data_IF_891334237096
#
_entry.id   IF_891334237096
#
_cell.length_a   1.000
_cell.length_b   1.000
_cell.length_c   1.000
_cell.angle_alpha   90.00
_cell.angle_beta   90.00
_cell.angle_gamma   90.00
#
_symmetry.space_group_name_H-M   'P 1'
#
loop_
_entity.id
_entity.type
_entity.pdbx_description
1 polymer ?
#
# COMPACT_ATOMS: atom_id res chain seq x y z
N UNK A 1 -9.28 2.98 -29.68
CA UNK A 1 -10.05 4.12 -29.46
C UNK A 1 -10.62 3.96 -28.11
N UNK A 2 -9.93 4.83 -27.39
CA UNK A 2 -10.70 4.58 -25.83
C UNK A 2 -11.43 5.81 -25.26
N UNK A 3 -12.71 4.68 -25.43
CA UNK A 3 -13.94 5.36 -25.02
C UNK A 3 -14.29 6.25 -23.98
N UNK A 4 -14.57 7.96 -24.16
CA UNK A 4 -14.58 8.82 -23.01
C UNK A 4 -15.79 8.82 -22.21
N UNK A 5 -16.76 7.48 -22.42
CA UNK A 5 -17.95 7.13 -22.02
C UNK A 5 -18.54 6.01 -21.02
N UNK A 6 -17.48 5.58 -20.38
CA UNK A 6 -17.66 4.33 -19.60
C UNK A 6 -16.78 4.42 -18.21
N UNK A 7 -16.11 5.57 -17.43
CA UNK A 7 -16.01 5.53 -16.35
C UNK A 7 -17.42 6.71 -16.05
N UNK A 8 -18.38 5.85 -15.45
CA UNK A 8 -19.51 6.46 -14.48
C UNK A 8 -18.72 6.82 -13.03
N UNK A 9 -19.07 8.23 -12.96
CA UNK A 9 -18.32 8.88 -11.84
C UNK A 9 -18.57 8.46 -10.62
N UNK A 10 -17.47 7.93 -10.14
CA UNK A 10 -16.30 7.52 -8.77
C UNK A 10 -16.93 7.97 -7.20
N UNK A 11 -17.44 7.76 -6.31
CA UNK A 11 -18.06 8.14 -5.21
C UNK A 11 -17.86 9.55 -4.75
N UNK A 12 -16.98 9.82 -4.58
CA UNK A 12 -16.07 11.69 -4.12
C UNK A 12 -16.67 12.32 -5.50
N UNK A 13 -17.44 12.51 -6.27
CA UNK A 13 -17.47 13.45 -7.56
C UNK A 13 -18.17 14.69 -6.85
N UNK A 14 -18.39 15.03 -5.78
CA UNK A 14 -18.99 16.35 -4.89
C UNK A 14 -17.42 17.48 -5.13
N UNK A 15 -16.75 17.59 -4.48
CA UNK A 15 -15.58 18.27 -4.00
C UNK A 15 -14.29 17.94 -5.01
N UNK A 16 -13.85 19.17 -5.42
CA UNK A 16 -12.55 19.03 -5.64
C UNK A 16 -11.45 19.69 -4.65
N UNK A 17 -10.49 18.26 -4.85
CA UNK A 17 -9.89 18.63 -3.47
C UNK A 17 -8.59 20.04 -3.56
N UNK A 18 -8.02 20.92 -2.52
CA UNK A 18 -7.25 21.38 -2.67
C UNK A 18 -5.72 21.29 -2.74
N UNK A 19 -4.91 21.59 -2.91
CA UNK A 19 -3.79 21.58 -3.71
C UNK A 19 -2.72 20.83 -2.20
N UNK A 20 -2.15 19.92 -1.78
CA UNK A 20 -1.57 19.50 -1.11
C UNK A 20 -0.03 19.46 -1.39
N UNK A 21 0.69 19.19 -0.72
CA UNK A 21 2.44 18.74 -0.48
C UNK A 21 2.43 16.88 -0.31
N UNK A 22 3.58 16.99 -1.16
CA UNK A 22 4.11 15.22 -1.67
C UNK A 22 4.08 14.71 -0.80
N UNK A 23 4.36 14.91 0.63
CA UNK A 23 5.21 13.92 1.86
C UNK A 23 3.90 14.31 2.79
N UNK A 24 2.71 14.74 2.66
CA UNK A 24 1.59 15.07 3.82
C UNK A 24 0.41 14.03 3.22
N UNK A 25 -0.23 13.47 4.30
CA UNK A 25 -2.03 12.68 4.17
C UNK A 25 -2.87 13.88 3.14
N UNK A 26 -4.13 13.21 3.38
CA UNK A 26 -5.17 13.61 2.02
C UNK A 26 -5.96 14.77 2.83
N UNK A 27 -5.03 15.40 4.29
CA UNK A 27 -6.07 16.26 4.80
C UNK A 27 -4.99 17.55 4.50
N UNK A 28 -3.76 16.91 4.20
CA UNK A 28 -2.53 17.61 3.93
C UNK A 28 -1.99 18.58 5.55
N UNK A 29 -2.28 18.04 6.50
CA UNK A 29 -2.11 18.02 8.27
C UNK A 29 -1.24 17.39 8.30
N UNK A 30 -1.01 15.78 8.00
CA UNK A 30 0.04 14.69 8.95
C UNK A 30 1.29 14.93 8.10
N UNK A 31 2.15 14.96 8.40
CA UNK A 31 3.80 14.32 6.97
C UNK A 31 3.97 12.62 7.46
N UNK A 32 3.04 12.22 6.10
CA UNK A 32 3.30 10.62 6.20
C UNK A 32 4.57 10.12 5.75
N UNK A 33 5.42 10.50 5.53
CA UNK A 33 6.80 10.58 5.46
C UNK A 33 7.47 10.28 6.93
N UNK A 34 7.27 10.49 8.11
CA UNK A 34 7.63 10.66 9.33
C UNK A 34 7.07 10.05 10.10
N UNK A 35 7.85 8.84 10.84
CA UNK A 35 6.94 7.96 11.61
C UNK A 35 6.44 8.99 12.82
N UNK A 36 7.54 9.89 13.43
CA UNK A 36 6.64 10.50 14.96
C UNK A 36 5.33 11.30 14.33
N UNK A 37 5.15 11.93 13.22
CA UNK A 37 4.61 12.46 12.90
C UNK A 37 3.02 11.88 12.65
N UNK A 38 2.96 10.55 11.80
CA UNK A 38 2.24 9.83 11.59
C UNK A 38 1.83 8.97 13.24
N UNK A 39 2.82 8.64 13.88
CA UNK A 39 2.62 8.14 15.45
C UNK A 39 1.72 9.09 16.35
N UNK A 40 1.83 10.20 16.20
CA UNK A 40 1.37 11.29 17.03
C UNK A 40 -0.48 11.39 16.76
N UNK A 41 -0.07 11.48 15.50
CA UNK A 41 -1.60 11.74 14.78
C UNK A 41 -2.69 10.49 14.99
N UNK A 42 -2.06 9.28 15.32
CA UNK A 42 -2.67 8.22 15.22
C UNK A 42 -2.96 8.30 16.69
N UNK A 43 -2.47 8.14 17.95
CA UNK A 43 -2.39 8.73 19.27
C UNK A 43 -3.86 9.24 19.41
N UNK A 44 -3.47 10.32 18.32
CA UNK A 44 -4.99 11.49 18.79
C UNK A 44 -6.05 10.76 18.42
N UNK A 45 -6.42 10.04 17.10
CA UNK A 45 -7.32 9.00 16.51
C UNK A 45 -7.89 8.27 17.85
N UNK A 46 -6.64 7.09 18.09
CA UNK A 46 -6.72 6.24 18.89
C UNK A 46 -7.31 6.47 20.64
N UNK A 47 -6.53 7.83 20.99
CA UNK A 47 -6.96 8.55 22.03
C UNK A 47 -8.49 9.01 22.48
N UNK A 48 -9.04 9.44 21.41
CA UNK A 48 -10.38 10.25 21.36
C UNK A 48 -11.17 9.20 21.18
N UNK A 49 -11.42 8.03 20.70
CA UNK A 49 -12.10 6.66 20.57
C UNK A 49 -11.71 5.76 22.08
N UNK A 50 -10.51 5.84 22.88
CA UNK A 50 -10.25 4.82 24.23
C UNK A 50 -9.52 6.14 24.74
N UNK A 51 -10.27 6.74 25.55
CA UNK A 51 -9.51 7.98 26.40
C UNK A 51 -8.26 7.16 27.60
N UNK A 52 -9.34 6.34 27.69
CA UNK A 52 -8.65 5.55 29.12
C UNK A 52 -7.64 3.97 28.62
N UNK A 53 -7.23 3.93 27.62
CA UNK A 53 -6.65 2.73 27.18
C UNK A 53 -4.98 3.44 26.62
N UNK A 54 -4.03 2.63 27.53
CA UNK A 54 -2.85 2.96 27.19
C UNK A 54 -1.74 3.05 25.42
N UNK A 55 -1.51 3.67 25.12
CA UNK A 55 -0.78 3.59 24.04
C UNK A 55 0.52 2.98 23.72
N UNK A 56 0.99 2.47 24.74
CA UNK A 56 2.56 1.95 24.61
C UNK A 56 2.73 1.10 23.76
N UNK A 57 2.22 -0.24 23.59
CA UNK A 57 1.94 -1.12 22.41
C UNK A 57 2.41 -0.47 20.82
N UNK A 58 1.48 0.62 21.34
CA UNK A 58 1.13 1.08 19.09
C UNK A 58 2.69 2.00 19.53
N UNK A 59 2.76 2.60 20.86
CA UNK A 59 3.94 3.55 20.64
C UNK A 59 5.48 2.55 19.99
N UNK A 60 5.15 1.04 20.97
CA UNK A 60 6.97 0.39 20.94
C UNK A 60 6.75 -0.26 19.48
N UNK A 61 5.49 -0.47 18.54
CA UNK A 61 5.46 -0.90 17.33
C UNK A 61 5.73 0.27 16.11
N UNK A 62 5.47 1.47 16.42
CA UNK A 62 6.37 2.46 15.90
C UNK A 62 7.58 2.96 15.62
N UNK A 63 8.19 2.91 17.31
CA UNK A 63 9.86 2.00 17.42
C UNK A 63 10.73 1.46 16.79
N UNK A 64 9.73 0.22 16.44
CA UNK A 64 10.03 -1.07 16.05
C UNK A 64 9.71 -1.06 14.73
N UNK A 65 9.32 -0.83 14.20
CA UNK A 65 8.79 0.02 12.26
C UNK A 65 9.68 0.40 12.12
N UNK A 66 10.26 1.78 12.60
CA UNK A 66 11.51 2.30 12.42
C UNK A 66 13.01 1.82 12.43
N UNK A 67 13.08 0.91 13.12
CA UNK A 67 14.47 0.22 13.86
C UNK A 67 14.38 -1.09 12.30
N UNK A 68 13.26 -1.77 12.14
CA UNK A 68 13.13 -2.50 10.97
C UNK A 68 13.53 -1.63 9.51
N UNK A 69 12.53 -0.82 9.45
CA UNK A 69 12.75 0.02 7.86
C UNK A 69 14.00 0.95 7.77
N UNK A 70 14.79 1.09 8.89
CA UNK A 70 16.57 1.46 8.80
C UNK A 70 17.38 0.50 8.91
N UNK A 71 17.03 -0.49 8.99
CA UNK A 71 18.24 -1.81 9.00
C UNK A 71 18.59 -1.83 10.12
N UNK A 72 18.22 -1.31 11.79
CA UNK A 72 18.61 -0.90 12.65
C UNK A 72 18.57 -2.38 13.59
N UNK A 73 17.12 -3.29 12.91
CA UNK A 73 16.93 -4.40 13.37
C UNK A 73 17.84 -5.49 12.97
N UNK A 74 18.58 -6.45 14.19
CA UNK A 74 19.55 -6.90 14.14
C UNK A 74 19.59 -7.87 13.01
N UNK A 75 18.36 -8.84 12.43
CA UNK A 75 18.08 -9.63 12.00
C UNK A 75 18.22 -9.56 10.60
N UNK A 76 17.40 -7.72 10.31
CA UNK A 76 17.18 -7.54 8.73
C UNK A 76 17.82 -6.52 8.27
N UNK A 77 18.19 -6.70 6.81
CA UNK A 77 18.50 -5.45 6.46
C UNK A 77 17.34 -4.02 6.53
N UNK A 78 18.06 -3.13 5.89
CA UNK A 78 17.00 -2.08 5.49
C UNK A 78 16.13 -2.13 4.48
N UNK A 79 14.76 -1.03 4.92
CA UNK A 79 14.11 -1.38 3.32
C UNK A 79 15.02 -0.70 2.21
N UNK A 80 14.97 -1.67 1.10
CA UNK A 80 14.98 -1.21 -0.57
C UNK A 80 14.75 -1.01 -1.46
N UNK A 81 13.30 -1.41 -1.37
CA UNK A 81 12.04 -1.29 -2.22
C UNK A 81 11.94 0.34 -2.51
N UNK A 82 11.85 1.24 -3.24
CA UNK A 82 11.53 2.08 -3.66
C UNK A 82 9.94 2.99 -3.73
N UNK A 83 8.90 1.88 -3.86
CA UNK A 83 7.56 2.40 -3.88
C UNK A 83 7.41 1.62 -2.65
N UNK A 84 7.26 0.65 -2.27
CA UNK A 84 6.89 -0.20 -1.04
C UNK A 84 7.74 0.04 0.51
N UNK A 85 8.22 1.45 0.42
CA UNK A 85 9.00 2.14 1.40
C UNK A 85 8.16 2.98 2.49
N UNK A 86 8.70 3.64 3.43
CA UNK A 86 8.21 3.87 4.41
C UNK A 86 7.20 4.72 4.54
N UNK A 87 7.11 5.82 3.37
CA UNK A 87 6.41 6.85 2.96
C UNK A 87 4.06 5.63 2.80
N UNK A 88 4.31 4.71 1.68
CA UNK A 88 3.56 3.95 1.78
C UNK A 88 2.78 3.07 2.98
N UNK A 89 3.83 2.55 4.09
CA UNK A 89 3.02 2.18 5.06
C UNK A 89 2.54 2.87 6.31
N UNK A 90 3.38 4.11 6.20
CA UNK A 90 3.04 5.19 7.14
C UNK A 90 1.86 6.06 6.88
N UNK A 91 0.99 6.28 5.41
CA UNK A 91 0.26 6.72 4.56
C UNK A 91 -1.34 5.90 5.06
N UNK A 92 -0.80 4.25 4.50
CA UNK A 92 -2.41 3.36 4.59
C UNK A 92 -2.47 3.43 6.59
N UNK A 93 -0.78 3.17 6.92
CA UNK A 93 -1.27 3.08 8.97
C UNK A 93 -2.15 3.96 9.25
N UNK A 94 -2.11 5.28 8.70
CA UNK A 94 -3.28 6.19 9.38
C UNK A 94 -4.75 6.00 8.75
N UNK A 95 -4.72 5.97 7.19
CA UNK A 95 -6.01 5.48 6.35
C UNK A 95 -6.96 4.41 7.46
N UNK A 96 -5.78 3.20 7.79
CA UNK A 96 -6.33 2.48 8.54
C UNK A 96 -7.16 2.63 9.77
N UNK A 97 -6.33 3.37 10.38
CA UNK A 97 -6.90 4.07 11.49
C UNK A 97 -7.95 5.03 11.89
N UNK A 98 -8.11 5.70 10.87
CA UNK A 98 -9.75 6.52 10.67
C UNK A 98 -10.68 5.72 10.16
N UNK A 99 -10.17 4.47 9.75
CA UNK A 99 -11.18 3.10 9.03
C UNK A 99 -11.84 2.56 10.15
N UNK A 100 -10.84 2.09 11.43
CA UNK A 100 -11.46 1.50 11.83
C UNK A 100 -12.16 2.27 13.25
N UNK A 101 -11.42 4.05 13.23
CA UNK A 101 -12.53 4.51 14.63
C UNK A 101 -13.81 4.82 13.88
N UNK A 102 -13.64 5.37 12.89
CA UNK A 102 -15.34 5.50 11.78
C UNK A 102 -15.93 4.51 11.68
N UNK A 103 -15.86 3.67 11.92
CA UNK A 103 -16.37 2.34 12.11
C UNK A 103 -17.13 2.09 13.32
N UNK A 104 -16.10 2.29 14.30
CA UNK A 104 -16.08 2.31 16.27
C UNK A 104 -17.36 3.49 16.44
N UNK A 105 -17.44 4.50 15.96
CA UNK A 105 -17.94 5.65 16.27
C UNK A 105 -19.38 5.39 15.52
N UNK A 106 -19.68 4.45 14.63
CA UNK A 106 -20.56 4.59 13.42
C UNK A 106 -21.67 3.54 13.94
N UNK A 107 -20.98 2.26 14.60
CA UNK A 107 -22.12 1.08 14.77
C UNK A 107 -22.66 0.86 16.18
N UNK A 108 -23.05 0.41 16.10
CA UNK A 108 -24.07 -0.36 17.65
C UNK A 108 -22.74 -0.96 18.57
N UNK A 109 -23.45 -0.59 20.07
CA UNK A 109 -22.36 -1.05 21.26
C UNK A 109 -21.90 -2.65 21.00
N UNK A 110 -22.81 -3.70 20.42
CA UNK A 110 -22.75 -4.78 20.50
C UNK A 110 -22.09 -5.25 19.49
N UNK A 111 -21.84 -4.30 18.53
CA UNK A 111 -20.50 -4.52 17.14
C UNK A 111 -19.39 -4.11 17.08
N UNK A 112 -19.25 -3.39 18.45
CA UNK A 112 -17.72 -2.83 18.74
C UNK A 112 -16.69 -3.37 18.37
N UNK A 113 -15.94 -3.04 17.68
CA UNK A 113 -14.20 -4.63 17.56
C UNK A 113 -14.06 -4.18 18.75
N UNK A 114 -14.28 -3.23 20.04
CA UNK A 114 -13.11 -3.38 20.88
C UNK A 114 -11.73 -2.90 20.92
N UNK A 115 -10.87 -2.40 21.74
CA UNK A 115 -9.52 -1.49 21.89
C UNK A 115 -8.19 -2.56 21.53
N UNK A 116 -8.42 -3.39 21.92
CA UNK A 116 -7.26 -4.52 21.15
C UNK A 116 -7.25 -5.15 20.14
N UNK A 117 -8.45 -5.36 19.22
CA UNK A 117 -8.37 -5.68 18.40
C UNK A 117 -8.52 -4.64 17.21
N UNK A 118 -8.43 -3.25 17.83
CA UNK A 118 -8.31 -2.13 16.59
C UNK A 118 -6.70 -1.79 17.03
N UNK A 119 -6.34 -2.25 17.95
CA UNK A 119 -5.01 -1.94 18.38
C UNK A 119 -3.75 -3.03 17.19
N UNK A 120 -4.28 -4.22 17.40
CA UNK A 120 -3.84 -4.93 16.34
C UNK A 120 -3.83 -4.60 15.09
N UNK A 121 -5.25 -4.57 14.49
CA UNK A 121 -5.60 -4.13 13.20
C UNK A 121 -4.29 -2.87 12.56
N UNK A 122 -4.18 -1.94 13.45
CA UNK A 122 -3.37 -0.87 13.32
C UNK A 122 -1.78 -1.31 13.36
N UNK A 123 -1.36 -2.10 14.11
CA UNK A 123 -0.37 -3.30 14.16
C UNK A 123 0.01 -3.54 12.76
N UNK A 124 -0.95 -4.32 11.99
CA UNK A 124 -0.96 -5.14 11.06
C UNK A 124 -0.66 -4.47 9.96
N UNK A 125 -1.44 -3.43 9.81
CA UNK A 125 -1.21 -1.85 8.53
C UNK A 125 0.03 -1.87 8.55
N UNK A 126 1.27 -1.08 9.92
CA UNK A 126 2.26 -0.88 9.91
C UNK A 126 3.25 -1.52 9.36
N UNK A 127 3.03 -2.96 10.12
CA UNK A 127 3.94 -4.41 9.52
C UNK A 127 3.30 -4.92 8.07
N UNK A 128 2.17 -4.40 7.51
CA UNK A 128 1.60 -5.53 5.99
C UNK A 128 2.59 -5.81 5.36
N UNK A 129 3.63 -4.75 4.78
CA UNK A 129 4.71 -4.81 3.78
C UNK A 129 6.32 -5.40 4.69
N UNK A 130 6.38 -6.15 5.65
CA UNK A 130 7.21 -5.69 6.14
C UNK A 130 8.11 -7.31 5.69
N UNK A 131 7.04 -8.30 5.00
CA UNK A 131 7.81 -9.30 4.28
C UNK A 131 9.04 -8.65 3.16
N UNK A 132 8.62 -7.09 2.71
CA UNK A 132 9.66 -6.43 1.34
C UNK A 132 11.27 -6.87 2.29
N UNK A 133 11.08 -6.48 3.14
CA UNK A 133 12.76 -6.68 3.74
C UNK A 133 13.05 -7.40 4.32
N UNK A 134 14.51 -7.65 3.95
CA UNK A 134 15.18 -9.07 3.45
C UNK A 134 15.99 -8.80 5.04
N UNK A 135 15.53 -10.38 5.11
CA UNK A 135 16.41 -11.17 6.18
C UNK A 135 18.33 -11.59 5.89
N UNK A 136 19.14 -11.14 6.97
CA UNK A 136 20.30 -11.41 7.02
C UNK A 136 20.97 -12.84 6.99
N UNK A 137 20.37 -13.52 6.98
CA UNK A 137 20.55 -15.08 6.97
C UNK A 137 19.74 -16.00 6.36
N UNK A 138 18.71 -15.60 4.56
CA UNK A 138 18.51 -15.86 3.87
C UNK A 138 18.95 -16.13 2.76
N UNK A 139 18.83 -16.81 1.69
CA UNK A 139 19.42 -16.76 0.68
C UNK A 139 19.57 -15.44 -0.47
N UNK A 140 20.69 -14.95 -0.73
CA UNK A 140 21.00 -14.02 -1.34
C UNK A 140 20.22 -12.94 -2.12
N UNK A 141 19.14 -11.72 -2.14
CA UNK A 141 18.48 -11.25 -2.81
C UNK A 141 19.40 -9.71 -3.47
N UNK A 142 19.13 -9.48 -4.52
CA UNK A 142 19.75 -8.08 -4.81
C UNK A 142 18.73 -7.03 -4.30
N UNK A 143 17.41 -7.42 -4.47
CA UNK A 143 17.04 -6.15 -3.77
C UNK A 143 15.32 -7.20 -2.80
N UNK A 144 14.83 -6.37 -1.92
CA UNK A 144 13.81 -7.03 -1.43
C UNK A 144 12.72 -7.18 -2.36
N UNK A 145 12.11 -6.27 -3.57
CA UNK A 145 11.27 -6.31 -4.81
C UNK A 145 11.41 -7.50 -4.77
N UNK A 146 12.09 -8.68 -4.98
CA UNK A 146 12.26 -10.04 -5.56
C UNK A 146 10.91 -10.76 -4.69
N UNK A 147 10.51 -10.04 -3.71
CA UNK A 147 9.33 -11.18 -2.85
C UNK A 147 8.23 -10.65 -2.93
N UNK A 148 7.86 -9.95 -4.21
CA UNK A 148 6.84 -9.28 -4.61
C UNK A 148 5.48 -9.96 -4.31
N UNK A 149 5.97 -11.55 -5.34
CA UNK A 149 5.04 -13.06 -5.19
C UNK A 149 4.84 -13.60 -3.89
N UNK A 150 5.33 -13.44 -2.77
CA UNK A 150 4.96 -13.87 -1.76
C UNK A 150 5.68 -12.87 -0.10
N UNK A 151 5.74 -11.76 -0.50
CA UNK A 151 5.91 -10.62 0.76
C UNK A 151 4.67 -10.60 1.53
N UNK A 152 3.60 -11.09 1.28
CA UNK A 152 2.78 -11.42 2.40
C UNK A 152 2.46 -12.25 3.28
N UNK A 153 3.07 -13.80 2.79
CA UNK A 153 3.16 -14.80 3.28
C UNK A 153 4.91 -13.96 4.21
N UNK A 154 5.30 -13.45 4.17
CA UNK A 154 6.73 -13.35 5.27
C UNK A 154 6.12 -12.48 6.04
N UNK A 155 5.45 -10.96 5.78
CA UNK A 155 4.82 -10.03 6.42
C UNK A 155 4.07 -10.59 7.53
N UNK A 156 3.34 -12.35 7.53
CA UNK A 156 2.54 -12.64 7.99
C UNK A 156 3.40 -13.96 9.11
N UNK A 157 4.34 -13.95 8.79
CA UNK A 157 5.41 -14.52 9.51
C UNK A 157 5.93 -13.45 10.58
N UNK A 158 6.10 -12.43 10.11
CA UNK A 158 7.23 -11.49 11.22
C UNK A 158 5.63 -11.00 11.95
N UNK A 159 4.71 -10.82 11.57
CA UNK A 159 3.57 -10.55 12.86
C UNK A 159 3.56 -11.59 13.64
N UNK A 160 4.16 -13.23 13.23
CA UNK A 160 3.57 -14.38 14.15
C UNK A 160 5.20 -14.27 14.70
N UNK A 161 6.20 -13.80 15.00
CA UNK A 161 7.36 -13.62 15.70
C UNK A 161 7.09 -12.34 16.56
N UNK A 162 6.52 -11.20 15.79
CA UNK A 162 6.70 -9.80 16.46
C UNK A 162 6.10 -9.74 17.76
N UNK A 163 4.64 -9.98 17.24
CA UNK A 163 3.14 -9.71 18.25
C UNK A 163 3.65 -10.59 19.79
N UNK A 164 3.74 -11.72 19.96
CA UNK A 164 4.62 -11.96 20.90
C UNK A 164 5.52 -11.30 21.70
N UNK A 165 6.57 -10.35 21.88
CA UNK A 165 7.47 -9.32 21.89
C UNK A 165 7.01 -8.46 22.75
N UNK A 166 5.68 -7.57 22.38
CA UNK A 166 5.01 -6.99 22.60
C UNK A 166 3.98 -6.82 23.57
N UNK A 167 3.56 -8.49 24.00
CA UNK A 167 2.41 -9.12 25.00
C UNK A 167 1.34 -9.55 24.15
N UNK A 168 0.99 -9.20 22.80
CA UNK A 168 -0.45 -9.65 21.42
C UNK A 168 0.32 -11.06 21.21
N UNK A 169 1.02 -11.95 21.93
CA UNK A 169 1.19 -12.90 21.58
C UNK A 169 -0.36 -14.22 20.89
N UNK A 170 -1.47 -13.60 21.54
CA UNK A 170 -2.89 -14.35 21.42
C UNK A 170 -3.28 -13.82 19.88
N UNK A 171 -2.61 -12.90 19.38
CA UNK A 171 -3.45 -12.43 17.95
C UNK A 171 -2.23 -12.50 16.95
N UNK A 172 -1.18 -13.60 17.20
CA UNK A 172 -0.25 -14.05 16.19
C UNK A 172 -1.07 -14.40 15.26
N UNK A 173 -1.73 -15.81 15.67
CA UNK A 173 -1.98 -16.64 14.67
C UNK A 173 -3.35 -15.72 13.75
N UNK A 174 -4.13 -14.60 14.30
CA UNK A 174 -5.12 -14.49 13.82
C UNK A 174 -4.60 -13.13 12.72
N UNK A 175 -3.75 -12.22 12.95
CA UNK A 175 -2.91 -11.33 12.78
C UNK A 175 -2.14 -11.72 11.58
N UNK A 176 -1.49 -12.89 11.05
CA UNK A 176 -0.68 -13.91 10.33
C UNK A 176 -1.72 -14.24 9.03
N UNK A 177 -3.13 -14.08 9.51
CA UNK A 177 -4.35 -14.49 8.57
C UNK A 177 -4.73 -13.40 7.71
N UNK A 178 -5.15 -12.10 8.93
CA UNK A 178 -5.64 -10.72 8.42
C UNK A 178 -4.78 -9.98 7.44
N UNK A 179 -3.45 -9.90 7.36
CA UNK A 179 -2.30 -9.29 6.84
C UNK A 179 -2.43 -9.83 5.08
N UNK A 180 -3.12 -11.14 4.72
CA UNK A 180 -3.52 -11.95 3.37
C UNK A 180 -4.40 -10.92 2.46
N UNK A 181 -5.02 -9.85 3.58
CA UNK A 181 -6.16 -9.18 2.80
C UNK A 181 -5.61 -7.69 2.00
N UNK A 182 -4.41 -7.82 1.94
CA UNK A 182 -3.23 -6.63 1.18
C UNK A 182 -2.88 -7.64 0.04
N UNK A 183 -2.61 -8.35 0.10
CA UNK A 183 -2.00 -8.92 -1.19
C UNK A 183 -2.82 -9.57 -1.93
N UNK A 184 -2.61 -10.37 -3.43
CA UNK A 184 -3.02 -11.06 -4.31
C UNK A 184 -2.65 -12.62 -4.41
N UNK A 185 -1.83 -13.34 -3.08
CA UNK A 185 -0.97 -14.61 -2.88
C UNK A 185 -2.72 -15.78 -2.71
N UNK A 186 -3.60 -14.75 -2.08
CA UNK A 186 -4.74 -15.74 -2.04
C UNK A 186 -5.73 -15.52 -2.03
N UNK A 187 -6.88 -16.17 -2.71
CA UNK A 187 -7.93 -15.43 -3.01
C UNK A 187 -8.94 -14.95 -1.53
N UNK A 188 -9.57 -13.82 -1.79
CA UNK A 188 -10.18 -12.81 -0.57
C UNK A 188 -10.93 -13.77 0.12
N UNK A 189 -11.62 -14.83 -0.92
CA UNK A 189 -12.81 -15.65 -0.24
C UNK A 189 -11.85 -17.26 0.40
N UNK A 190 -11.20 -16.98 0.04
CA UNK A 190 -10.47 -18.85 0.71
C UNK A 190 -9.32 -18.04 2.05
N UNK A 191 -9.61 -16.72 2.85
CA UNK A 191 -9.17 -15.79 3.81
C UNK A 191 -10.50 -17.00 5.33
N UNK A 192 -10.11 -17.68 6.12
CA UNK A 192 -10.59 -18.15 6.69
C UNK A 192 -10.48 -17.59 8.29
N UNK A 193 -11.34 -16.89 8.77
CA UNK A 193 -11.31 -16.57 10.16
C UNK A 193 -12.05 -17.21 10.88
N UNK A 194 -12.02 -17.62 12.32
CA UNK A 194 -13.22 -17.71 13.19
C UNK A 194 -14.24 -16.90 13.04
N UNK A 195 -13.72 -15.58 13.54
CA UNK A 195 -14.74 -14.36 14.42
C UNK A 195 -15.08 -13.38 13.02
N UNK A 196 -15.86 -13.22 12.68
CA UNK A 196 -16.54 -12.49 11.65
C UNK A 196 -16.01 -10.93 11.92
N UNK A 197 -15.62 -9.97 13.27
CA UNK A 197 -15.02 -8.94 13.63
C UNK A 197 -13.11 -9.30 12.98
N UNK A 198 -12.97 -10.46 13.08
CA UNK A 198 -11.33 -10.14 12.49
C UNK A 198 -11.43 -9.99 10.79
N UNK A 199 -12.20 -11.02 10.44
CA UNK A 199 -12.76 -10.44 8.59
C UNK A 199 -12.56 -9.17 8.47
N UNK A 200 -13.36 -8.33 9.65
CA UNK A 200 -13.90 -7.11 9.41
C UNK A 200 -12.67 -5.94 9.15
N UNK A 201 -11.83 -6.42 10.47
CA UNK A 201 -9.95 -5.89 9.90
C UNK A 201 -9.36 -6.08 8.88
N UNK A 202 -9.71 -7.06 8.28
CA UNK A 202 -8.73 -7.44 6.79
C UNK A 202 -9.78 -6.70 5.82
N UNK A 203 -11.02 -6.25 5.73
CA UNK A 203 -11.50 -5.56 5.02
C UNK A 203 -11.23 -4.17 5.06
N UNK A 204 -11.16 -3.66 6.06
CA UNK A 204 -10.67 -2.54 6.43
C UNK A 204 -9.09 -2.24 6.19
N UNK A 205 -8.21 -3.12 6.31
CA UNK A 205 -6.59 -3.43 5.47
C UNK A 205 -6.68 -3.02 4.50
N UNK A 206 -7.32 -4.02 3.52
CA UNK A 206 -6.99 -3.99 1.98
C UNK A 206 -8.19 -2.98 1.29
N UNK A 207 -8.88 -2.17 2.23
CA UNK A 207 -8.93 -0.74 1.83
C UNK A 207 -8.28 0.33 1.65
N UNK A 208 -7.73 0.74 3.36
CA UNK A 208 -6.76 1.14 3.67
C UNK A 208 -5.77 0.93 2.40
N UNK A 209 -4.80 0.10 2.19
CA UNK A 209 -3.85 -0.14 1.39
C UNK A 209 -4.00 0.63 0.09
N UNK A 210 -5.20 -0.25 -1.07
CA UNK A 210 -6.01 0.76 -2.11
C UNK A 210 -6.07 1.66 -2.07
N UNK A 211 -6.62 2.54 -0.73
CA UNK A 211 -7.04 3.66 -0.82
C UNK A 211 -6.05 4.63 -0.59
N UNK A 212 -5.15 4.56 0.32
CA UNK A 212 -4.17 5.63 0.52
C UNK A 212 -3.22 5.23 -0.70
N UNK A 213 -2.61 4.25 -1.20
CA UNK A 213 -2.07 4.50 -2.33
C UNK A 213 -2.23 4.84 -3.08
N UNK A 214 -3.33 5.24 -4.05
CA UNK A 214 -3.95 5.24 -5.46
C UNK A 214 -4.43 7.08 -4.26
N UNK A 215 -4.56 7.26 -3.39
CA UNK A 215 -4.68 8.79 -3.09
C UNK A 215 -3.78 9.72 -3.08
N UNK A 216 -2.68 9.03 -3.07
CA UNK A 216 -0.94 9.39 -2.77
C UNK A 216 -1.03 10.40 -3.94
N UNK A 217 -0.41 11.99 -3.66
CA UNK A 217 -0.13 12.79 -4.76
C UNK A 217 0.58 12.78 -5.84
N UNK A 218 1.71 11.94 -5.39
CA UNK A 218 2.32 11.32 -6.38
C UNK A 218 2.79 9.94 -7.02
N UNK A 219 1.19 9.36 -6.54
CA UNK A 219 0.80 7.92 -7.25
C UNK A 219 1.27 7.59 -8.59
N UNK A 220 1.20 9.11 -9.50
CA UNK A 220 1.63 8.33 -10.87
C UNK A 220 2.98 8.52 -11.00
N UNK A 221 3.41 9.00 -10.44
CA UNK A 221 5.06 9.02 -10.77
C UNK A 221 5.91 8.21 -10.05
N UNK A 222 5.04 7.76 -8.93
CA UNK A 222 5.64 6.38 -7.90
C UNK A 222 5.17 5.47 -8.80
N UNK A 223 4.34 5.20 -9.84
CA UNK A 223 3.79 3.92 -10.69
C UNK A 223 4.79 3.62 -11.36
N UNK A 224 5.25 4.82 -12.61
CA UNK A 224 5.88 4.96 -13.26
C UNK A 224 7.05 4.80 -13.08
N UNK A 225 7.68 5.36 -12.29
CA UNK A 225 9.38 5.34 -11.67
C UNK A 225 10.04 4.32 -11.03
N UNK A 226 8.89 3.92 -10.06
CA UNK A 226 9.38 3.16 -8.88
C UNK A 226 8.67 1.45 -8.74
N UNK A 227 6.68 1.89 -8.96
CA UNK A 227 5.94 0.33 -8.68
C UNK A 227 6.49 -0.25 -10.00
N UNK A 228 6.59 0.17 -10.95
CA UNK A 228 7.43 -0.51 -12.29
C UNK A 228 8.57 -1.27 -12.23
N UNK A 229 9.70 -0.44 -11.78
CA UNK A 229 10.99 -1.05 -10.65
C UNK A 229 10.65 -2.29 -9.93
N UNK A 230 10.07 -2.38 -9.46
CA UNK A 230 9.83 -3.76 -8.35
C UNK A 230 9.01 -4.41 -9.28
N UNK A 231 8.44 -4.42 -10.00
CA UNK A 231 7.86 -5.32 -10.91
C UNK A 231 8.84 -6.54 -11.71
N UNK A 232 9.47 -5.22 -12.10
CA UNK A 232 10.80 -5.41 -13.31
C UNK A 232 11.86 -6.45 -11.87
N UNK A 233 12.31 -6.51 -10.96
CA UNK A 233 12.97 -6.89 -10.20
C UNK A 233 11.99 -8.46 -9.51
N UNK A 234 10.72 -8.19 -9.34
CA UNK A 234 9.99 -9.02 -9.05
C UNK A 234 9.79 -10.21 -10.51
N UNK A 235 10.25 -9.83 -11.46
CA UNK A 235 10.06 -10.59 -12.41
C UNK A 235 8.32 -10.72 -12.71
N UNK A 236 7.53 -9.73 -12.69
CA UNK A 236 6.14 -9.52 -13.24
C UNK A 236 5.90 -8.88 -14.02
N UNK A 237 6.71 -8.03 -14.48
CA UNK A 237 6.36 -6.98 -15.30
C UNK A 237 6.73 -7.52 -16.84
N UNK A 238 7.72 -8.84 -16.62
CA UNK A 238 7.50 -9.15 -18.12
C UNK A 238 7.72 -10.64 -17.88
N UNK A 239 6.73 -11.14 -18.58
CA UNK A 239 6.51 -12.84 -18.67
C UNK A 239 7.90 -13.48 -18.86
N UNK A 240 8.44 -14.47 -17.98
CA UNK A 240 9.55 -15.10 -18.04
C UNK A 240 9.41 -16.49 -19.67
N UNK A 241 10.22 -16.05 -20.35
CA UNK A 241 10.30 -17.35 -21.48
C UNK A 241 10.15 -18.64 -21.26
N UNK A 242 10.28 -18.77 -19.96
CA UNK A 242 10.96 -20.27 -19.23
C UNK A 242 9.93 -20.80 -18.53
N UNK A 243 8.67 -20.35 -18.37
CA UNK A 243 7.70 -20.51 -17.41
C UNK A 243 6.62 -20.95 -18.23
N UNK A 244 6.02 -22.23 -18.04
CA UNK A 244 4.98 -22.87 -19.00
C UNK A 244 4.35 -21.71 -20.13
N UNK A 245 4.20 -21.93 -21.08
CA UNK A 245 3.93 -21.49 -22.18
C UNK A 245 2.23 -21.67 -22.60
N UNK A 246 1.43 -21.48 -21.31
CA UNK A 246 -0.05 -21.47 -21.70
C UNK A 246 -0.95 -20.42 -20.49
N UNK A 247 0.36 -19.62 -19.88
CA UNK A 247 -0.18 -18.19 -19.09
C UNK A 247 0.88 -17.14 -19.87
N UNK A 248 2.03 -17.24 -20.71
CA UNK A 248 2.71 -16.21 -21.24
C UNK A 248 2.53 -15.52 -22.68
N UNK A 249 1.37 -15.19 -22.84
CA UNK A 249 1.17 -14.55 -24.52
C UNK A 249 1.72 -12.78 -23.58
N UNK A 250 2.69 -12.84 -23.72
CA UNK A 250 3.43 -11.19 -23.67
C UNK A 250 3.76 -10.57 -22.56
N UNK A 251 4.60 -9.66 -22.71
CA UNK A 251 4.77 -8.27 -21.67
C UNK A 251 3.58 -8.00 -20.92
N UNK A 252 3.73 -7.95 -19.48
CA UNK A 252 2.51 -7.93 -18.84
C UNK A 252 2.54 -6.34 -18.19
N UNK A 253 3.88 -5.67 -18.27
CA UNK A 253 3.76 -4.24 -18.35
C UNK A 253 5.33 -3.69 -19.28
N UNK A 254 4.87 -3.39 -20.42
CA UNK A 254 5.74 -2.90 -21.62
C UNK A 254 7.03 -2.09 -20.97
N UNK A 255 6.74 -1.28 -19.56
CA UNK A 255 7.59 -0.04 -19.59
C UNK A 255 6.40 0.80 -18.23
N UNK A 256 7.07 1.20 -17.28
CA UNK A 256 5.97 1.86 -16.47
C UNK A 256 5.11 3.38 -17.22
N UNK A 257 5.38 3.65 -18.70
CA UNK A 257 4.73 4.39 -19.06
C UNK A 257 3.03 3.53 -19.51
N UNK A 258 3.33 1.87 -19.72
CA UNK A 258 2.54 1.06 -20.27
C UNK A 258 1.76 0.81 -18.94
N UNK A 259 2.43 0.52 -17.77
CA UNK A 259 1.59 0.81 -16.32
C UNK A 259 0.49 1.63 -16.22
N UNK A 260 0.91 2.55 -16.37
CA UNK A 260 -0.09 4.31 -16.60
C UNK A 260 -0.99 4.21 -17.26
N UNK A 261 -0.73 3.71 -18.66
CA UNK A 261 -2.22 3.75 -19.35
C UNK A 261 -2.82 2.44 -18.66
N UNK A 262 -2.34 0.81 -18.32
CA UNK A 262 -3.85 0.03 -17.59
C UNK A 262 -4.04 0.66 -16.46
N UNK A 263 -3.57 1.58 -16.03
CA UNK A 263 -3.98 1.96 -14.34
C UNK A 263 -5.03 2.10 -14.40
N UNK A 264 -6.35 3.12 -15.37
CA UNK A 264 -7.73 3.11 -15.38
C UNK A 264 -8.47 2.19 -15.18
N UNK A 265 -8.14 0.84 -15.87
CA UNK A 265 -8.35 -0.25 -15.95
C UNK A 265 -8.21 -1.52 -14.57
N UNK A 266 -7.28 -1.12 -14.25
CA UNK A 266 -6.53 -1.63 -12.87
C UNK A 266 -7.95 -1.26 -11.78
N UNK A 267 -7.73 0.91 -11.71
CA UNK A 267 -8.80 0.72 -11.07
C UNK A 267 -10.01 0.74 -10.65
N UNK A 268 -11.22 0.19 -12.31
CA UNK A 268 -12.25 0.19 -12.58
C UNK A 268 -12.48 -1.04 -12.00
N UNK A 269 -11.66 -2.35 -12.42
CA UNK A 269 -11.89 -3.65 -12.72
C UNK A 269 -11.17 -4.44 -11.36
N UNK A 270 -10.14 -4.24 -11.27
CA UNK A 270 -9.14 -4.64 -9.96
C UNK A 270 -9.86 -3.97 -8.83
N UNK A 271 -9.45 -2.84 -8.24
CA UNK A 271 -9.35 -1.89 -7.28
C UNK A 271 -11.24 -1.77 -6.70
N UNK A 272 -11.71 -1.18 -7.46
CA UNK A 272 -12.98 -1.29 -7.35
C UNK A 272 -14.47 -2.57 -6.89
N UNK A 273 -13.76 -3.64 -7.95
CA UNK A 273 -14.22 -5.04 -7.43
C UNK A 273 -13.87 -5.39 -6.32
N UNK A 274 -12.28 -5.58 -5.47
CA UNK A 274 -12.22 -5.18 -4.27
C UNK A 274 -13.10 -4.53 -2.97
N UNK A 275 -13.26 -3.18 -3.43
CA UNK A 275 -13.42 -2.13 -2.25
C UNK A 275 -15.10 -2.74 -2.51
N UNK A 276 -15.62 -2.85 -3.61
CA UNK A 276 -17.19 -2.90 -3.85
C UNK A 276 -17.80 -4.03 -3.17
N UNK A 277 -17.37 -5.07 -3.70
CA UNK A 277 -17.36 -6.40 -3.00
C UNK A 277 -17.05 -7.05 -2.21
N UNK A 278 -15.85 -7.16 -2.45
CA UNK A 278 -15.29 -7.95 -0.92
C UNK A 278 -14.90 -7.80 0.27
N UNK A 279 -14.48 -5.90 0.03
CA UNK A 279 -14.20 -5.42 1.19
C UNK A 279 -15.64 -4.53 1.87
N UNK A 280 -16.83 -5.26 1.37
CA UNK A 280 -17.85 -4.67 2.00
C UNK A 280 -18.30 -2.91 1.71
N UNK A 281 -17.91 -2.09 0.96
CA UNK A 281 -17.75 -1.34 1.03
C UNK A 281 -17.11 -0.34 2.03
N UNK A 282 -16.10 -0.92 2.82
CA UNK A 282 -15.76 -0.44 4.35
C UNK A 282 -14.94 1.13 4.26
N UNK A 283 -14.95 1.47 2.76
CA UNK A 283 -13.90 2.71 2.52
C UNK A 283 -15.09 4.02 2.61
N UNK A 284 -16.47 3.51 3.11
CA UNK A 284 -17.38 4.61 3.80
C UNK A 284 -17.96 4.97 5.38
N UNK A 285 -17.03 4.03 5.79
CA UNK A 285 -16.49 4.84 7.52
C UNK A 285 -15.56 5.55 7.33
N UNK A 286 -14.66 6.30 6.46
CA UNK A 286 -14.25 7.44 6.37
C UNK A 286 -15.20 8.66 6.08
N UNK A 287 -15.91 8.54 6.06
CA UNK A 287 -17.46 9.30 6.04
C UNK A 287 -17.91 10.12 7.01
N UNK A 288 -17.75 9.12 8.24
CA UNK A 288 -17.77 9.55 9.64
C UNK A 288 -17.41 10.30 10.08
N UNK A 289 -16.01 10.81 9.89
CA UNK A 289 -14.69 11.41 10.06
C UNK A 289 -15.04 12.76 9.07
N UNK A 290 -15.46 13.23 8.30
CA UNK A 290 -15.17 14.07 6.93
C UNK A 290 -16.52 14.38 6.68
N UNK A 291 -17.32 14.47 7.78
CA UNK A 291 -18.77 15.17 7.11
C UNK A 291 -19.64 14.65 5.88
N UNK A 292 -19.60 13.35 5.99
CA UNK A 292 -20.23 12.84 3.88
C UNK A 292 -18.94 12.51 3.55
N UNK A 293 -17.90 13.19 3.17
CA UNK A 293 -16.89 13.25 2.43
C UNK A 293 -15.98 12.20 2.49
N UNK A 294 -15.90 11.45 1.46
CA UNK A 294 -14.60 11.18 1.60
C UNK A 294 -13.32 11.34 0.86
N UNK A 295 -12.04 12.20 1.76
CA UNK A 295 -11.08 12.83 0.95
C UNK A 295 -10.10 11.89 0.36
N UNK A 296 -10.30 10.69 0.44
CA UNK A 296 -8.93 9.64 -0.29
C UNK A 296 -9.30 9.61 -1.54
N UNK A 297 -11.00 8.84 -1.85
CA UNK A 297 -11.84 9.02 -3.67
C UNK A 297 -11.41 10.41 -3.74
N UNK A 298 -11.23 11.60 -3.30
CA UNK A 298 -11.71 13.02 -3.94
C UNK A 298 -10.50 13.01 -4.85
N UNK A 299 -9.20 12.29 -4.21
CA UNK A 299 -7.47 12.56 -4.55
C UNK A 299 -7.54 11.51 -5.27
N UNK A 300 -8.32 10.22 -5.55
CA UNK A 300 -8.42 9.09 -5.93
C UNK A 300 -8.67 9.36 -7.64
N UNK A 301 -10.01 10.08 -7.56
CA UNK A 301 -10.67 10.60 -8.82
C UNK A 301 -9.61 11.70 -9.41
N UNK A 302 -9.16 12.67 -8.62
CA UNK A 302 -8.45 13.89 -9.41
C UNK A 302 -6.89 13.26 -9.82
N UNK A 303 -6.51 12.41 -9.17
CA UNK A 303 -5.19 11.51 -9.93
C UNK A 303 -5.25 11.10 -11.10
N UNK A 304 -6.67 10.30 -11.53
CA UNK A 304 -7.66 9.29 -11.94
C UNK A 304 -7.44 10.50 -13.62
N UNK A 305 -8.39 11.47 -13.26
CA UNK A 305 -8.70 12.63 -14.14
C UNK A 305 -7.81 13.45 -14.98
N UNK A 306 -6.64 13.33 -13.92
CA UNK A 306 -4.74 13.87 -14.62
C UNK A 306 -4.32 12.93 -15.26
N UNK A 307 -4.11 11.33 -14.57
CA UNK A 307 -3.72 10.77 -16.11
C UNK A 307 -4.66 10.20 -17.43
N UNK A 308 -6.58 10.52 -17.27
CA UNK A 308 -6.55 10.09 -18.31
C UNK A 308 -6.29 11.61 -19.42
N UNK A 309 -6.26 12.86 -19.28
CA UNK A 309 -6.06 13.86 -19.80
C UNK A 309 -4.34 13.66 -20.20
N UNK A 310 -3.40 13.14 -20.01
CA UNK A 310 -2.18 12.91 -19.72
C UNK A 310 -2.12 11.51 -21.26
N UNK A 311 -2.98 10.47 -20.93
CA UNK A 311 -3.02 8.90 -22.04
C UNK A 311 -3.53 9.85 -22.83
N UNK A 312 -4.96 10.52 -23.16
CA UNK A 312 -5.49 11.70 -24.54
C UNK A 312 -4.96 12.36 -25.07
N UNK A 313 -3.68 12.94 -24.36
CA UNK A 313 -2.89 13.88 -25.26
C UNK A 313 -1.55 13.25 -25.27
N UNK A 314 -0.83 11.71 -25.38
CA UNK A 314 0.03 11.25 -24.79
C UNK A 314 1.41 12.54 -24.34
N UNK A 315 0.62 12.80 -23.35
CA UNK A 315 2.20 14.48 -22.97
C UNK A 315 2.52 14.05 -21.91
N UNK A 316 3.00 13.02 -21.28
CA UNK A 316 3.91 12.02 -20.18
C UNK A 316 4.81 13.23 -19.40
N UNK A 317 5.17 14.47 -20.33
CA UNK A 317 5.82 15.34 -19.63
C UNK A 317 5.45 16.54 -18.68
N UNK A 318 4.26 16.08 -18.55
CA UNK A 318 2.95 16.50 -17.84
C UNK A 318 3.46 16.58 -16.38
N UNK A 319 3.48 14.64 -15.64
CA UNK A 319 4.39 14.48 -14.49
C UNK A 319 5.40 14.44 -13.80
N UNK A 320 5.64 15.84 -13.47
CA UNK A 320 6.76 16.67 -13.30
C UNK A 320 6.69 16.63 -11.61
N UNK A 321 6.34 15.93 -11.00
CA UNK A 321 6.71 15.24 -9.44
C UNK A 321 7.83 14.86 -9.28
N UNK A 322 8.62 15.08 -7.94
CA UNK A 322 9.84 14.32 -7.67
C UNK A 322 9.74 14.15 -6.68
N UNK A 323 8.90 12.87 -6.48
CA UNK A 323 8.78 12.65 -4.59
C UNK A 323 10.14 11.99 -4.29
N UNK A 324 10.44 12.52 -2.93
CA UNK A 324 11.64 12.02 -2.08
C UNK A 324 11.09 10.43 -2.00
N UNK A 325 12.27 9.13 -1.75
CA UNK A 325 11.78 8.30 -1.24
C UNK A 325 12.52 7.59 -0.09
N UNK A 326 11.75 7.00 0.55
CA UNK A 326 12.05 6.92 2.34
C UNK A 326 12.86 5.45 2.53
N UNK A 327 13.86 4.97 1.99
CA UNK A 327 14.34 3.40 2.06
C UNK A 327 15.78 3.65 2.66
N UNK A 328 16.56 2.66 3.28
CA UNK A 328 18.24 2.52 3.82
C UNK A 328 18.77 2.96 2.91
N UNK A 329 18.40 3.06 1.28
CA UNK A 329 19.18 3.22 0.25
C UNK A 329 19.93 5.03 0.16
N UNK A 330 21.40 4.73 0.19
CA UNK A 330 21.97 6.19 -0.05
C UNK A 330 21.68 6.84 -1.35
N UNK A 331 21.18 6.06 -2.11
CA UNK A 331 21.26 6.33 -3.69
C UNK A 331 19.97 5.64 -4.27
N UNK A 332 18.69 5.31 -3.52
CA UNK A 332 17.67 4.35 -3.80
C UNK A 332 17.18 4.47 -5.17
N UNK A 333 16.79 5.44 -5.55
CA UNK A 333 16.55 5.22 -7.41
C UNK A 333 17.58 5.38 -8.53
N UNK A 334 18.63 5.44 -7.96
CA UNK A 334 20.04 5.06 -8.51
C UNK A 334 20.30 3.71 -8.77
N UNK A 335 20.60 3.05 -7.64
CA UNK A 335 20.75 1.80 -6.83
C UNK A 335 19.43 0.87 -7.80
N UNK A 336 18.42 1.30 -7.33
CA UNK A 336 17.28 0.24 -7.92
C UNK A 336 16.75 0.76 -9.92
N UNK A 337 17.44 1.71 -10.32
CA UNK A 337 17.55 1.71 -11.81
C UNK A 337 18.85 0.77 -12.06
N UNK A 338 19.85 0.85 -11.56
CA UNK A 338 20.91 -0.35 -11.81
C UNK A 338 20.79 -1.66 -12.24
N UNK A 339 19.76 -2.12 -10.99
CA UNK A 339 19.17 -3.58 -11.03
C UNK A 339 18.32 -3.91 -11.78
N UNK A 340 17.48 -3.08 -12.44
CA UNK A 340 16.64 -3.19 -13.14
C UNK A 340 16.73 -3.28 -14.90
N UNK A 341 17.82 -2.45 -14.82
CA UNK A 341 18.95 -2.26 -16.36
C UNK A 341 19.63 -3.54 -16.76
N UNK A 342 20.13 -4.01 -15.42
CA UNK A 342 20.68 -5.56 -15.45
C UNK A 342 19.62 -6.66 -15.50
N UNK A 343 18.59 -6.69 -14.92
CA UNK A 343 17.68 -7.63 -14.94
C UNK A 343 17.07 -7.52 -16.53
N UNK A 344 16.65 -6.51 -17.13
CA UNK A 344 16.09 -6.30 -18.50
C UNK A 344 17.33 -6.57 -19.34
N UNK A 345 18.48 -6.65 -19.64
CA UNK A 345 19.00 -6.67 -19.83
C UNK A 345 19.33 -8.93 -20.11
N UNK A 346 19.48 -9.06 -19.25
CA UNK A 346 19.81 -10.80 -18.72
C UNK A 346 18.19 -11.56 -19.61
N UNK A 347 17.35 -10.52 -19.27
CA UNK A 347 16.07 -11.17 -20.28
C UNK A 347 15.69 -10.76 -21.80
N UNK A 348 16.47 -10.30 -22.37
CA UNK A 348 16.30 -9.38 -23.88
C UNK A 348 15.37 -8.41 -23.83
N UNK A 349 14.85 -7.71 -22.55
CA UNK A 349 13.92 -7.03 -23.14
C UNK A 349 13.97 -5.67 -23.74
N UNK A 350 13.23 -5.15 -24.67
CA UNK A 350 13.39 -4.20 -25.39
C UNK A 350 13.27 -2.64 -24.71
N UNK A 351 14.06 -1.92 -25.38
CA UNK A 351 14.58 -0.61 -24.92
C UNK A 351 13.88 0.42 -24.50
N UNK A 352 12.67 -0.21 -24.77
CA UNK A 352 11.28 0.73 -24.26
C UNK A 352 11.34 0.10 -22.80
N UNK A 353 11.49 -0.92 -22.20
CA UNK A 353 11.45 -0.94 -20.72
C UNK A 353 11.81 -0.25 -19.68
N UNK A 354 13.04 0.39 -20.41
CA UNK A 354 13.52 1.31 -19.64
C UNK A 354 13.52 3.05 -19.73
N UNK A 355 12.09 3.29 -20.65
CA UNK A 355 11.89 4.76 -21.24
C UNK A 355 11.05 5.40 -20.22
N UNK A 356 10.95 5.95 -19.57
CA UNK A 356 9.72 6.69 -18.81
C UNK A 356 9.08 8.05 -19.25
N UNK A 357 9.64 7.72 -20.95
CA UNK A 357 8.62 8.60 -22.02
C UNK A 357 8.89 7.85 -23.16
N UNK A 358 7.98 7.95 -24.26
CA UNK A 358 7.70 6.94 -25.44
C UNK A 358 8.48 7.42 -26.18
#
# INVERSE_FOLDING_TARGET
MYNASQYEFLPGSRFQPSDRRNEYDVTNTVKVSSTPAVRDALRDIYCEAFPQVAFDRLWIAFHDFEQLYDGRWLDYEGCDTVYHDRQHSLDMTLAMARLLVGYERSCAEAEHLGEERIMVGIIVALFHDSGYIRRKDEPPRANGAEFTTWHVSRSADFLREYLPRIGLGSWAGVASRIVHFTGYELNIDDIELENPQDSLIGHFLGTADLMAQMADRCYLEKCRDRLYSEFVLAGVAIGDADNDAEQSEGLMYASGVDLLRKTPDFYQYMAMSRLDKKFNRAYRYIEVLYDGRNPYFEFIERNLEYLHRIIERNDWGRLRRNPPCFTALDQPLKSVSALVSRKLADMNAPASALTTTD
#
